data_IF_518466532844
#
_entry.id   IF_518466532844
#
_cell.length_a   1.000
_cell.length_b   1.000
_cell.length_c   1.000
_cell.angle_alpha   90.00
_cell.angle_beta   90.00
_cell.angle_gamma   90.00
#
_symmetry.space_group_name_H-M   'P 1'
#
loop_
_entity.id
_entity.type
_entity.pdbx_description
1 polymer ?
#
# COMPACT_ATOMS: atom_id res chain seq x y z
N UNK A 1 4.79 3.41 -54.03
CA UNK A 1 3.12 3.32 -54.86
C UNK A 1 3.14 3.05 -53.19
N UNK A 2 1.50 3.85 -52.69
CA UNK A 2 1.00 3.34 -51.53
C UNK A 2 0.19 2.24 -51.70
N UNK A 3 0.08 1.54 -51.04
CA UNK A 3 -1.12 0.49 -50.74
C UNK A 3 -1.79 0.87 -48.98
N UNK A 4 -2.84 1.03 -49.00
CA UNK A 4 -3.24 1.39 -47.87
C UNK A 4 -4.09 -0.25 -47.31
N UNK A 5 -4.03 -1.31 -46.36
CA UNK A 5 -5.18 -1.64 -45.85
C UNK A 5 -6.03 -1.88 -44.86
N UNK A 6 -7.40 -1.19 -44.82
CA UNK A 6 -7.84 -1.39 -43.65
C UNK A 6 -8.50 -2.79 -42.93
N UNK A 7 -8.61 -2.49 -41.80
CA UNK A 7 -8.86 -3.44 -40.78
C UNK A 7 -10.33 -3.08 -40.36
N UNK A 8 -11.38 -3.89 -40.75
CA UNK A 8 -12.40 -3.46 -40.31
C UNK A 8 -12.53 -4.24 -38.33
N UNK A 9 -13.66 -3.36 -37.81
CA UNK A 9 -14.40 -3.57 -36.81
C UNK A 9 -15.27 -4.02 -36.86
N UNK A 10 -15.83 -5.42 -36.22
CA UNK A 10 -17.27 -6.00 -35.93
C UNK A 10 -17.26 -6.38 -34.45
N UNK A 11 -18.08 -4.98 -34.00
CA UNK A 11 -18.70 -5.36 -32.39
C UNK A 11 -19.76 -5.94 -32.38
N UNK A 12 -20.16 -7.30 -31.80
CA UNK A 12 -21.04 -7.86 -32.30
C UNK A 12 -22.39 -7.51 -30.60
N UNK A 13 -23.10 -7.10 -31.24
CA UNK A 13 -24.53 -6.06 -30.67
C UNK A 13 -25.34 -6.82 -30.27
N UNK A 14 -25.52 -7.42 -28.91
CA UNK A 14 -26.60 -8.40 -28.36
C UNK A 14 -27.56 -7.74 -27.20
N UNK A 15 -29.01 -7.07 -27.55
CA UNK A 15 -29.74 -6.72 -27.03
C UNK A 15 -31.17 -7.76 -26.85
N UNK A 16 -30.62 -8.08 -25.09
CA UNK A 16 -31.96 -8.96 -24.66
C UNK A 16 -33.03 -7.99 -23.98
N UNK A 17 -34.09 -7.50 -23.97
CA UNK A 17 -34.62 -7.05 -23.64
C UNK A 17 -36.18 -8.12 -23.15
N UNK A 18 -36.43 -8.03 -21.80
CA UNK A 18 -37.63 -8.56 -20.52
C UNK A 18 -37.66 -7.35 -19.40
N UNK A 19 -39.13 -6.69 -19.04
CA UNK A 19 -39.82 -5.97 -18.12
C UNK A 19 -40.05 -7.03 -17.32
N UNK A 20 -40.41 -6.18 -15.80
CA UNK A 20 -40.96 -7.24 -14.93
C UNK A 20 -41.48 -5.99 -14.24
N UNK A 21 -43.10 -5.46 -13.50
CA UNK A 21 -43.61 -4.71 -13.47
C UNK A 21 -43.64 -4.93 -11.86
N UNK A 22 -43.41 -4.02 -11.10
CA UNK A 22 -43.81 -3.80 -9.83
C UNK A 22 -44.30 -2.70 -9.13
N UNK A 23 -45.29 -2.20 -8.78
CA UNK A 23 -45.89 -1.03 -8.12
C UNK A 23 -47.02 -0.85 -7.34
N UNK A 24 -46.59 -0.22 -6.41
CA UNK A 24 -47.34 0.03 -4.86
C UNK A 24 -47.23 1.68 -4.55
N UNK A 25 -48.53 2.17 -4.04
CA UNK A 25 -48.89 3.46 -3.99
C UNK A 25 -48.70 3.66 -2.24
N UNK A 26 -48.31 4.81 -1.70
CA UNK A 26 -47.94 5.23 0.15
C UNK A 26 -48.69 5.58 0.66
N UNK A 27 -48.96 5.20 1.99
CA UNK A 27 -50.42 5.92 3.18
C UNK A 27 -49.72 7.02 3.85
N UNK A 28 -50.48 7.37 4.70
CA UNK A 28 -50.70 8.16 5.24
C UNK A 28 -50.51 8.35 6.63
N UNK A 29 -51.14 8.91 8.02
CA UNK A 29 -50.17 10.34 7.95
C UNK A 29 -49.85 10.43 9.61
N UNK A 30 -48.92 11.88 9.54
CA UNK A 30 -48.33 12.22 11.22
C UNK A 30 -49.17 12.46 11.94
N UNK A 31 -48.82 13.20 13.66
CA UNK A 31 -47.20 13.00 14.10
C UNK A 31 -47.96 12.91 15.69
N UNK A 32 -47.15 12.50 16.83
CA UNK A 32 -47.37 12.86 18.43
C UNK A 32 -46.35 13.20 18.86
N UNK A 33 -45.97 14.27 19.58
CA UNK A 33 -45.11 14.39 20.75
C UNK A 33 -45.82 15.90 21.43
N UNK A 34 -44.98 15.72 22.71
CA UNK A 34 -44.48 15.24 23.76
C UNK A 34 -44.81 15.04 25.14
N UNK A 35 -44.36 14.54 26.17
CA UNK A 35 -44.92 14.37 27.94
C UNK A 35 -43.33 14.17 28.52
N UNK A 36 -42.97 15.39 28.91
CA UNK A 36 -42.45 15.33 30.74
C UNK A 36 -42.94 13.99 31.13
N UNK A 37 -41.47 14.19 32.16
CA UNK A 37 -40.71 14.56 33.17
C UNK A 37 -40.41 13.96 34.29
N UNK A 38 -40.23 14.22 35.20
CA UNK A 38 -39.44 13.15 36.82
C UNK A 38 -38.52 12.40 37.12
N UNK A 39 -37.76 12.06 37.34
CA UNK A 39 -36.94 12.28 38.62
C UNK A 39 -37.48 11.30 39.85
N UNK A 40 -36.37 10.42 39.94
CA UNK A 40 -36.50 10.81 41.48
C UNK A 40 -35.11 9.78 41.76
N UNK A 41 -34.04 9.86 42.55
CA UNK A 41 -33.08 9.61 43.73
C UNK A 41 -33.21 7.78 44.17
N UNK A 42 -31.70 7.45 43.55
CA UNK A 42 -31.07 6.39 44.50
C UNK A 42 -30.92 6.41 45.97
N UNK A 43 -31.11 6.10 46.91
CA UNK A 43 -29.59 5.53 47.63
C UNK A 43 -29.38 4.57 48.32
N UNK A 44 -27.81 4.88 48.43
CA UNK A 44 -26.73 3.37 49.46
C UNK A 44 -26.57 1.70 49.39
N UNK A 45 -25.50 2.26 49.26
CA UNK A 45 -24.32 1.33 50.42
C UNK A 45 -24.64 -0.39 51.05
N UNK A 46 -23.43 -1.04 50.17
CA UNK A 46 -23.16 -2.02 51.70
C UNK A 46 -21.81 -1.95 51.30
N UNK A 47 -21.15 -1.93 52.75
CA UNK A 47 -19.81 -2.16 52.67
C UNK A 47 -19.45 -3.73 53.07
N UNK A 48 -17.97 -4.56 52.93
CA UNK A 48 -16.77 -4.69 53.61
C UNK A 48 -16.48 -5.46 52.57
N UNK A 49 -14.74 -5.45 52.52
CA UNK A 49 -13.64 -6.31 53.66
C UNK A 49 -14.11 -7.71 53.44
N UNK A 50 -12.78 -8.11 53.55
CA UNK A 50 -11.12 -7.93 53.81
C UNK A 50 -10.67 -9.63 53.64
N UNK A 51 -9.57 -9.44 52.81
CA UNK A 51 -8.25 -10.41 53.46
C UNK A 51 -7.06 -10.40 52.39
N UNK A 52 -6.25 -10.50 53.26
CA UNK A 52 -4.61 -10.68 52.87
C UNK A 52 -4.30 -11.96 53.38
N UNK A 53 -3.03 -12.14 51.83
CA UNK A 53 -2.17 -12.74 52.47
C UNK A 53 -1.18 -13.14 51.47
N UNK A 54 0.48 -13.32 51.61
CA UNK A 54 1.92 -12.92 51.07
C UNK A 54 2.26 -14.04 50.86
N UNK A 55 2.98 -13.84 49.85
CA UNK A 55 4.51 -14.94 49.44
C UNK A 55 4.55 -16.28 49.45
N UNK A 56 5.54 -16.73 48.70
CA UNK A 56 6.88 -17.14 48.73
C UNK A 56 7.87 -17.12 47.22
N UNK A 57 8.78 -17.76 47.75
CA UNK A 57 10.33 -16.95 46.55
C UNK A 57 10.68 -18.53 46.17
N UNK A 58 11.32 -18.96 45.60
CA UNK A 58 11.90 -20.00 45.45
C UNK A 58 12.23 -20.52 44.08
N UNK A 59 13.81 -20.25 43.77
CA UNK A 59 14.82 -20.64 42.57
C UNK A 59 15.90 -21.53 43.79
N UNK A 60 17.10 -22.42 43.09
CA UNK A 60 17.31 -22.44 41.76
C UNK A 60 17.47 -23.90 41.60
N UNK A 61 18.27 -24.22 39.84
CA UNK A 61 19.39 -25.28 39.81
C UNK A 61 18.22 -26.59 39.94
N UNK A 62 19.23 -27.67 39.12
CA UNK A 62 20.67 -27.47 38.17
C UNK A 62 21.12 -28.69 37.33
N UNK A 63 21.57 -28.45 35.92
CA UNK A 63 22.31 -29.39 35.16
C UNK A 63 21.04 -30.66 34.07
N UNK A 64 22.05 -31.20 33.21
CA UNK A 64 23.07 -31.41 31.99
C UNK A 64 22.85 -32.64 31.91
N UNK A 65 23.98 -32.73 30.56
CA UNK A 65 24.43 -34.11 29.82
C UNK A 65 23.67 -35.10 29.10
N UNK A 66 23.84 -35.54 28.25
CA UNK A 66 24.77 -35.73 27.08
C UNK A 66 24.67 -36.83 26.09
N UNK A 67 25.32 -36.89 25.27
CA UNK A 67 25.40 -38.45 24.50
C UNK A 67 25.05 -37.68 22.87
N UNK A 68 25.55 -37.80 21.87
CA UNK A 68 26.62 -38.28 21.23
C UNK A 68 26.48 -39.91 20.51
N UNK A 69 26.26 -40.16 19.18
CA UNK A 69 27.43 -40.99 18.84
C UNK A 69 27.52 -40.93 17.30
N UNK A 70 29.09 -41.07 16.81
CA UNK A 70 29.67 -41.15 15.35
C UNK A 70 29.24 -42.28 14.54
N UNK A 71 29.63 -42.82 13.22
CA UNK A 71 30.91 -43.12 12.70
C UNK A 71 30.47 -43.66 11.75
N UNK A 72 31.29 -43.13 10.04
CA UNK A 72 31.91 -43.85 9.09
C UNK A 72 31.22 -44.60 8.36
N UNK A 73 31.41 -44.28 6.71
CA UNK A 73 31.30 -45.12 5.57
C UNK A 73 32.30 -46.02 5.65
N UNK A 74 32.39 -47.24 4.66
CA UNK A 74 33.21 -46.88 4.05
C UNK A 74 32.91 -47.47 2.32
N UNK A 75 33.07 -47.08 1.04
CA UNK A 75 33.88 -47.74 -0.46
C UNK A 75 33.54 -49.53 -0.60
N UNK A 76 33.88 -49.22 -1.98
CA UNK A 76 34.04 -48.62 -3.49
C UNK A 76 33.53 -49.75 -4.56
N UNK A 77 33.56 -49.04 -5.79
CA UNK A 77 33.67 -49.65 -6.88
C UNK A 77 32.49 -49.83 -8.30
N UNK A 78 33.00 -50.05 -9.48
CA UNK A 78 33.58 -49.01 -10.22
C UNK A 78 33.35 -49.76 -11.95
N UNK A 79 33.17 -48.91 -12.56
CA UNK A 79 33.39 -48.70 -14.09
C UNK A 79 32.79 -47.11 -14.57
N UNK A 80 33.18 -46.35 -15.17
CA UNK A 80 33.85 -46.55 -16.51
C UNK A 80 33.12 -46.96 -17.72
N UNK A 81 32.44 -46.35 -19.36
CA UNK A 81 33.34 -45.15 -20.09
C UNK A 81 32.50 -44.58 -20.69
N UNK A 82 32.65 -43.62 -21.83
CA UNK A 82 33.60 -42.30 -21.33
C UNK A 82 32.80 -40.71 -21.37
N UNK A 83 33.34 -39.37 -21.81
CA UNK A 83 34.11 -39.16 -22.71
C UNK A 83 34.44 -37.25 -22.34
N UNK A 84 35.09 -36.74 -22.41
CA UNK A 84 35.34 -34.97 -22.22
C UNK A 84 37.07 -34.83 -23.10
N UNK A 85 36.91 -34.21 -24.14
CA UNK A 85 38.10 -32.83 -24.69
C UNK A 85 37.09 -31.68 -25.02
N UNK A 86 37.32 -30.28 -24.50
CA UNK A 86 38.93 -30.46 -23.94
C UNK A 86 38.76 -28.62 -23.21
N UNK A 87 39.65 -27.69 -22.24
CA UNK A 87 39.82 -26.61 -22.29
C UNK A 87 40.90 -25.98 -23.28
N UNK A 88 40.53 -25.06 -23.73
CA UNK A 88 41.58 -24.12 -24.22
C UNK A 88 40.89 -22.35 -23.68
N UNK A 89 42.49 -21.86 -23.61
CA UNK A 89 42.54 -20.70 -22.82
C UNK A 89 43.67 -19.59 -23.68
N UNK A 90 42.99 -18.76 -24.35
CA UNK A 90 43.50 -17.60 -24.80
C UNK A 90 42.70 -16.50 -25.07
N UNK A 91 42.76 -15.51 -24.91
CA UNK A 91 42.64 -13.94 -25.21
C UNK A 91 41.57 -13.46 -24.25
N UNK A 92 41.64 -12.44 -23.39
CA UNK A 92 40.52 -11.69 -22.66
C UNK A 92 39.17 -11.38 -23.90
N UNK A 93 38.48 -11.74 -24.97
CA UNK A 93 37.63 -11.28 -25.20
C UNK A 93 36.64 -12.16 -26.15
N UNK A 94 35.31 -11.87 -25.63
CA UNK A 94 33.96 -11.54 -26.03
C UNK A 94 33.73 -13.69 -25.71
N UNK A 95 32.85 -13.87 -24.65
CA UNK A 95 31.74 -14.63 -24.57
C UNK A 95 31.00 -14.21 -23.88
N UNK A 96 29.03 -14.38 -24.17
CA UNK A 96 28.80 -15.13 -25.20
C UNK A 96 27.82 -14.66 -25.71
N UNK A 97 27.07 -14.92 -26.77
CA UNK A 97 25.68 -14.54 -27.64
C UNK A 97 24.57 -14.10 -26.54
N UNK A 98 24.04 -12.74 -27.21
CA UNK A 98 22.54 -12.46 -26.80
C UNK A 98 22.46 -11.86 -25.49
N UNK A 99 22.80 -10.98 -25.25
CA UNK A 99 22.93 -10.09 -24.18
C UNK A 99 21.51 -9.47 -23.86
N UNK A 100 21.18 -7.83 -24.85
CA UNK A 100 20.06 -7.03 -24.84
C UNK A 100 19.37 -7.99 -25.40
N UNK A 101 19.73 -9.25 -26.74
CA UNK A 101 18.15 -9.82 -27.62
C UNK A 101 17.58 -10.79 -26.50
N UNK A 102 18.64 -11.14 -25.62
CA UNK A 102 17.90 -12.07 -24.35
C UNK A 102 16.60 -10.94 -23.68
N UNK A 103 16.49 -10.08 -22.92
CA UNK A 103 16.14 -8.90 -22.23
C UNK A 103 15.02 -8.49 -23.30
N UNK A 104 15.34 -8.03 -24.47
CA UNK A 104 14.27 -8.07 -25.49
C UNK A 104 13.29 -9.54 -25.73
N UNK A 105 13.89 -10.77 -25.36
CA UNK A 105 12.66 -12.04 -25.39
C UNK A 105 12.33 -11.75 -23.98
N UNK A 106 12.46 -11.80 -23.04
CA UNK A 106 12.02 -11.97 -21.38
C UNK A 106 11.16 -10.52 -21.98
N UNK A 107 11.04 -9.57 -22.03
CA UNK A 107 10.31 -8.49 -21.47
C UNK A 107 8.94 -8.91 -22.31
N UNK A 108 9.00 -9.41 -23.65
CA UNK A 108 7.43 -9.74 -24.51
C UNK A 108 6.70 -11.01 -23.08
N UNK A 109 6.79 -11.47 -22.20
CA UNK A 109 6.48 -12.69 -21.57
C UNK A 109 6.23 -11.40 -19.59
N UNK A 110 6.43 -10.30 -19.85
CA UNK A 110 6.60 -9.07 -18.69
C UNK A 110 6.21 -8.26 -18.75
N UNK A 111 5.84 -7.64 -20.03
CA UNK A 111 5.49 -6.17 -20.09
C UNK A 111 4.21 -5.35 -19.45
N UNK A 112 3.32 -6.55 -19.38
CA UNK A 112 2.25 -5.79 -18.44
C UNK A 112 2.16 -6.01 -16.98
N UNK A 113 3.84 -5.98 -16.33
CA UNK A 113 3.97 -6.17 -14.68
C UNK A 113 5.24 -5.38 -14.42
N UNK A 114 5.31 -5.09 -13.48
CA UNK A 114 6.70 -4.40 -12.72
C UNK A 114 7.77 -4.34 -13.62
N UNK A 115 7.86 -5.83 -13.82
CA UNK A 115 9.39 -6.44 -13.83
C UNK A 115 9.65 -5.87 -15.72
N UNK A 116 8.78 -5.79 -16.09
CA UNK A 116 8.36 -5.28 -17.56
C UNK A 116 9.27 -3.68 -17.59
N UNK A 117 8.95 -2.90 -17.00
CA UNK A 117 9.57 -1.39 -16.96
C UNK A 117 10.84 -2.03 -16.24
N UNK A 118 11.37 -2.54 -15.38
CA UNK A 118 12.97 -2.68 -15.37
C UNK A 118 13.60 -3.16 -15.80
N UNK A 119 12.80 -3.84 -16.85
CA UNK A 119 13.67 -4.75 -17.80
C UNK A 119 13.65 -3.85 -19.05
N UNK A 120 13.06 -3.05 -19.25
CA UNK A 120 12.80 -1.86 -20.49
C UNK A 120 13.73 -0.34 -19.98
N UNK A 121 13.76 0.06 -18.57
CA UNK A 121 15.21 0.74 -18.39
C UNK A 121 16.59 -0.18 -18.14
N UNK A 122 16.46 -0.96 -18.04
CA UNK A 122 17.80 -1.79 -18.32
C UNK A 122 18.88 -1.94 -19.87
N UNK A 123 17.46 -1.96 -20.63
CA UNK A 123 17.61 -2.16 -22.27
C UNK A 123 17.67 -0.55 -22.38
N UNK A 124 17.05 0.53 -22.22
CA UNK A 124 17.55 1.81 -22.96
C UNK A 124 18.55 2.44 -22.02
N UNK A 125 18.70 2.17 -20.79
CA UNK A 125 19.83 2.73 -20.15
C UNK A 125 21.06 1.83 -20.44
N UNK A 126 21.32 0.67 -21.13
CA UNK A 126 22.63 0.34 -21.30
C UNK A 126 22.62 -0.65 -22.62
N UNK A 127 21.44 -0.32 -23.41
CA UNK A 127 21.67 -1.01 -24.74
C UNK A 127 20.79 0.23 -26.17
N UNK A 128 20.80 1.09 -25.16
CA UNK A 128 19.95 2.15 -26.67
C UNK A 128 20.80 2.19 -28.03
N UNK A 129 22.29 1.67 -27.85
CA UNK A 129 23.15 1.80 -29.06
C UNK A 129 22.86 1.16 -30.07
N UNK A 130 22.35 -0.39 -29.32
CA UNK A 130 22.18 -1.38 -30.37
C UNK A 130 20.37 -1.78 -30.49
N UNK A 131 19.67 -1.13 -30.10
CA UNK A 131 18.61 -0.75 -29.95
C UNK A 131 17.86 0.14 -31.35
N UNK A 132 16.91 -0.75 -32.20
CA UNK A 132 16.27 0.46 -33.24
C UNK A 132 15.51 1.78 -32.67
N UNK A 133 15.07 3.11 -33.13
CA UNK A 133 13.81 3.86 -32.46
C UNK A 133 12.69 3.25 -32.11
N UNK A 134 11.97 2.17 -33.38
CA UNK A 134 10.85 1.20 -33.01
C UNK A 134 11.00 0.44 -31.88
N UNK A 135 12.17 0.03 -31.43
CA UNK A 135 12.47 -0.85 -29.73
C UNK A 135 12.81 -0.17 -28.87
N UNK A 136 12.93 1.51 -29.34
CA UNK A 136 13.31 2.29 -27.91
C UNK A 136 11.82 2.43 -27.86
N UNK A 137 10.94 3.12 -28.69
CA UNK A 137 9.35 3.93 -28.30
C UNK A 137 8.65 2.68 -27.72
N UNK A 138 9.06 1.05 -28.10
CA UNK A 138 8.25 -0.02 -27.11
C UNK A 138 8.36 -0.18 -25.89
N UNK A 139 9.84 0.15 -25.43
CA UNK A 139 10.67 0.24 -24.11
C UNK A 139 10.07 1.19 -23.18
N UNK A 140 10.32 2.51 -23.98
CA UNK A 140 9.75 3.81 -23.63
C UNK A 140 8.13 3.57 -23.30
N UNK A 141 7.13 3.21 -24.12
CA UNK A 141 5.92 2.78 -23.76
C UNK A 141 5.75 1.65 -22.50
N UNK A 142 6.80 1.20 -22.32
CA UNK A 142 6.67 0.24 -21.10
C UNK A 142 7.42 0.38 -20.06
N UNK A 143 8.37 1.54 -19.64
CA UNK A 143 8.11 2.50 -18.46
C UNK A 143 7.67 3.13 -18.25
N UNK A 144 6.68 4.10 -19.22
CA UNK A 144 6.22 4.44 -19.07
C UNK A 144 4.50 4.06 -18.98
N UNK A 145 4.02 3.17 -17.99
CA UNK A 145 3.03 1.92 -17.79
C UNK A 145 1.96 3.06 -17.27
N UNK A 146 2.41 3.89 -15.96
CA UNK A 146 1.81 5.11 -15.59
C UNK A 146 0.90 5.80 -16.66
N UNK A 147 1.92 6.44 -17.72
CA UNK A 147 1.18 7.14 -18.60
C UNK A 147 0.46 6.84 -19.66
N UNK A 148 0.71 4.96 -19.99
CA UNK A 148 -0.34 4.01 -20.56
C UNK A 148 -1.98 3.98 -20.14
N UNK A 149 -1.86 3.65 -18.82
CA UNK A 149 -2.32 3.71 -17.68
C UNK A 149 -3.73 4.92 -17.55
N UNK A 150 -2.80 6.67 -17.61
CA UNK A 150 -3.56 7.82 -17.57
C UNK A 150 -4.39 8.04 -19.08
N UNK A 151 -3.15 7.11 -20.02
CA UNK A 151 -4.25 7.34 -21.56
C UNK A 151 -5.28 6.77 -21.64
N UNK A 152 -5.62 5.67 -21.40
CA UNK A 152 -6.35 4.76 -21.16
C UNK A 152 -7.75 4.87 -19.89
N UNK A 153 -7.46 5.72 -18.81
CA UNK A 153 -8.39 6.56 -18.22
C UNK A 153 -8.83 7.97 -18.92
N UNK A 154 -8.05 8.14 -20.00
CA UNK A 154 -8.72 9.07 -20.86
C UNK A 154 -9.73 8.86 -21.72
N UNK A 155 -9.18 7.90 -22.21
CA UNK A 155 -10.42 7.27 -23.21
C UNK A 155 -11.30 6.98 -22.37
N UNK A 156 -11.50 6.27 -21.42
CA UNK A 156 -12.44 5.55 -20.51
C UNK A 156 -13.32 6.80 -20.80
N UNK A 157 -12.62 7.87 -19.54
CA UNK A 157 -13.58 9.33 -19.01
C UNK A 157 -14.30 10.21 -20.31
N UNK A 158 -13.45 9.93 -21.62
CA UNK A 158 -13.98 10.83 -23.02
C UNK A 158 -15.06 10.16 -23.74
N UNK A 159 -15.08 8.66 -23.41
CA UNK A 159 -16.30 7.30 -23.95
C UNK A 159 -17.54 7.54 -22.30
N UNK A 160 -17.05 8.39 -21.43
CA UNK A 160 -18.58 8.33 -20.36
C UNK A 160 -18.29 7.04 -19.36
N UNK A 161 -17.33 6.07 -19.17
CA UNK A 161 -17.15 5.36 -18.27
C UNK A 161 -16.27 5.89 -17.46
N UNK A 162 -17.08 6.75 -16.48
CA UNK A 162 -16.11 7.55 -15.39
C UNK A 162 -15.52 6.12 -14.20
N UNK A 163 -16.57 5.69 -14.04
CA UNK A 163 -15.83 4.24 -13.19
C UNK A 163 -14.49 3.38 -13.33
N UNK A 164 -14.30 3.16 -14.39
CA UNK A 164 -13.86 2.64 -15.05
C UNK A 164 -11.96 3.72 -15.35
N UNK A 165 -12.42 4.77 -15.74
CA UNK A 165 -11.32 5.65 -15.68
C UNK A 165 -10.64 5.93 -14.21
N UNK A 166 -11.45 6.05 -13.25
CA UNK A 166 -11.14 5.90 -11.82
C UNK A 166 -9.97 4.69 -11.80
N UNK A 167 -10.90 3.58 -11.68
CA UNK A 167 -10.06 2.15 -11.74
C UNK A 167 -8.53 2.46 -12.60
N UNK A 168 -8.49 2.72 -13.69
CA UNK A 168 -6.95 2.87 -14.38
C UNK A 168 -6.17 3.98 -13.63
N UNK A 169 -6.76 4.81 -13.22
CA UNK A 169 -6.08 5.72 -12.69
C UNK A 169 -5.49 5.76 -11.13
N UNK A 170 -6.32 4.84 -10.42
CA UNK A 170 -5.88 3.95 -9.41
C UNK A 170 -4.74 3.04 -9.40
N UNK A 171 -4.85 2.30 -10.36
CA UNK A 171 -3.48 1.35 -10.88
C UNK A 171 -2.15 2.03 -11.64
N UNK A 172 -2.74 3.60 -12.05
CA UNK A 172 -2.01 4.14 -12.84
C UNK A 172 -0.92 4.81 -11.13
N UNK A 173 -1.60 4.84 -10.46
CA UNK A 173 -1.18 5.20 -9.09
C UNK A 173 -0.32 4.61 -8.48
N UNK A 174 -0.65 3.06 -8.35
CA UNK A 174 0.50 2.08 -7.87
C UNK A 174 1.69 1.71 -9.03
N UNK A 175 1.65 1.91 -10.39
CA UNK A 175 2.94 1.82 -10.90
C UNK A 175 3.56 3.61 -10.52
N UNK A 176 3.09 4.18 -10.05
CA UNK A 176 3.80 5.39 -10.03
C UNK A 176 3.45 6.54 -8.93
N UNK A 177 3.50 6.01 -7.96
CA UNK A 177 2.88 6.58 -6.48
C UNK A 177 3.97 8.13 -6.09
N UNK A 178 5.08 8.39 -6.75
CA UNK A 178 5.71 9.27 -6.02
C UNK A 178 5.23 10.67 -7.14
N UNK A 179 4.29 10.70 -8.15
CA UNK A 179 3.88 11.53 -9.32
C UNK A 179 2.26 11.77 -8.86
N UNK A 180 2.32 13.25 -7.98
CA UNK A 180 1.51 13.75 -7.38
C UNK A 180 0.19 14.40 -8.51
N UNK A 181 0.32 14.41 -9.77
CA UNK A 181 -0.39 14.88 -10.89
C UNK A 181 -1.15 13.71 -11.40
N UNK A 182 -0.97 12.72 -10.78
CA UNK A 182 -1.55 11.25 -11.55
C UNK A 182 -2.80 11.04 -10.13
N UNK A 183 -2.56 11.67 -8.85
CA UNK A 183 -3.63 12.05 -7.45
C UNK A 183 -4.51 13.62 -8.00
N UNK A 184 -4.34 14.45 -8.38
CA UNK A 184 -4.87 15.61 -9.18
C UNK A 184 -6.12 14.86 -10.09
N UNK A 185 -5.05 14.14 -11.09
CA UNK A 185 -6.44 13.87 -12.08
C UNK A 185 -7.21 12.73 -11.66
N UNK A 186 -7.13 11.80 -10.73
CA UNK A 186 -7.94 11.20 -9.94
C UNK A 186 -8.64 11.87 -8.80
N UNK A 187 -8.80 12.87 -8.40
CA UNK A 187 -9.74 13.71 -7.44
C UNK A 187 -10.42 14.46 -8.56
N UNK A 188 -9.71 14.83 -9.77
CA UNK A 188 -11.61 14.87 -10.69
C UNK A 188 -12.17 14.30 -11.09
N UNK A 189 -11.58 13.17 -11.44
CA UNK A 189 -12.15 11.38 -12.10
C UNK A 189 -13.33 11.20 -10.69
N UNK A 190 -12.59 10.97 -9.50
CA UNK A 190 -13.70 10.78 -8.63
C UNK A 190 -14.89 11.89 -8.11
N UNK A 191 -14.79 13.09 -8.44
CA UNK A 191 -15.56 14.37 -8.95
C UNK A 191 -16.94 14.13 -9.45
N UNK A 192 -16.46 13.87 -10.67
CA UNK A 192 -17.43 13.60 -11.66
C UNK A 192 -17.83 12.38 -11.35
N UNK A 193 -17.13 10.78 -11.07
CA UNK A 193 -18.41 9.84 -10.47
C UNK A 193 -19.03 10.07 -9.40
N UNK A 194 -19.00 11.58 -8.80
CA UNK A 194 -19.67 11.55 -7.52
C UNK A 194 -19.66 11.23 -6.39
N UNK A 195 -18.16 10.39 -5.93
CA UNK A 195 -17.72 10.31 -4.89
C UNK A 195 -17.55 11.14 -3.92
N UNK A 196 -17.44 11.25 -2.38
CA UNK A 196 -17.71 12.36 -1.63
C UNK A 196 -16.51 12.69 -1.99
N UNK A 197 -16.24 14.24 -1.82
CA UNK A 197 -14.97 15.49 -1.53
C UNK A 197 -15.05 15.04 0.05
N UNK A 198 -13.56 15.07 0.18
CA UNK A 198 -13.00 14.97 1.63
C UNK A 198 -11.78 14.40 1.38
N UNK A 199 -10.84 14.70 2.49
CA UNK A 199 -9.30 14.13 2.49
C UNK A 199 -8.99 13.10 1.91
N UNK A 200 -8.09 12.74 1.55
CA UNK A 200 -8.12 11.33 1.50
C UNK A 200 -6.41 10.73 1.81
N UNK A 201 -6.11 9.34 1.65
CA UNK A 201 -4.48 9.05 2.34
C UNK A 201 -4.58 8.37 1.72
N UNK A 202 -3.10 7.76 0.84
CA UNK A 202 -3.05 6.94 0.01
C UNK A 202 -1.18 6.52 0.84
N UNK A 203 -1.10 5.35 0.83
CA UNK A 203 0.41 4.65 1.75
C UNK A 203 1.03 3.73 0.42
N UNK A 204 2.09 4.13 -0.03
CA UNK A 204 2.82 3.49 -1.04
C UNK A 204 2.33 3.16 -2.27
N UNK A 205 1.32 4.41 -2.82
CA UNK A 205 0.78 4.24 -3.83
C UNK A 205 -0.75 3.71 -3.54
N UNK A 206 -1.56 2.80 -2.54
CA UNK A 206 -2.55 2.08 -1.83
C UNK A 206 -2.97 2.85 -1.43
N UNK A 207 -4.29 3.23 -1.65
CA UNK A 207 -5.97 4.61 -1.18
C UNK A 207 -6.48 3.13 0.34
N UNK A 208 -6.61 4.10 1.24
CA UNK A 208 -7.29 3.63 2.07
C UNK A 208 -8.63 3.93 2.25
N UNK A 209 -9.54 3.20 3.25
CA UNK A 209 -10.72 3.31 3.85
C UNK A 209 -10.73 4.36 4.70
N UNK A 210 -9.62 4.72 4.85
CA UNK A 210 -9.81 5.79 6.67
C UNK A 210 -10.31 7.15 5.87
N UNK A 211 -10.68 8.06 7.05
CA UNK A 211 -11.48 9.43 6.97
C UNK A 211 -10.24 10.12 7.72
N UNK A 212 -9.05 10.73 7.07
CA UNK A 212 -8.22 11.77 7.41
C UNK A 212 -9.31 12.94 7.62
N UNK A 213 -8.72 14.42 8.58
CA UNK A 213 -9.61 15.24 8.50
C UNK A 213 -9.06 16.84 8.39
N UNK A 214 -8.74 17.84 8.20
CA UNK A 214 -8.12 19.03 8.93
C UNK A 214 -9.23 19.46 10.25
N UNK A 215 -8.41 19.78 11.04
CA UNK A 215 -9.13 20.32 12.34
C UNK A 215 -7.61 21.66 12.83
N UNK A 216 -8.19 22.65 12.96
CA UNK A 216 -7.26 23.67 13.23
C UNK A 216 -6.17 23.97 12.29
N UNK A 217 -5.75 23.87 11.13
CA UNK A 217 -4.83 23.74 10.12
C UNK A 217 -3.97 22.75 10.14
N UNK A 218 -4.50 21.81 10.72
CA UNK A 218 -3.47 20.49 10.83
C UNK A 218 -4.32 19.26 10.51
N UNK A 219 -3.51 18.36 9.17
CA UNK A 219 -4.58 17.26 8.63
C UNK A 219 -3.59 16.25 9.41
N UNK A 220 -4.71 15.18 10.49
CA UNK A 220 -4.77 14.45 10.72
C UNK A 220 -4.93 13.44 9.82
N UNK A 221 -3.65 12.14 10.07
CA UNK A 221 -4.05 11.20 9.73
C UNK A 221 -4.11 9.54 10.80
N UNK A 222 -4.97 8.12 10.54
CA UNK A 222 -4.54 7.48 11.02
C UNK A 222 -3.09 6.83 11.60
N UNK A 223 -2.56 7.35 12.53
CA UNK A 223 -1.06 6.45 12.80
C UNK A 223 -1.04 4.89 12.50
N UNK A 224 -1.71 3.83 12.78
CA UNK A 224 -2.04 2.75 12.77
C UNK A 224 -2.30 2.61 11.23
N UNK A 225 -2.81 2.59 10.88
CA UNK A 225 -2.87 2.20 9.50
C UNK A 225 -1.55 2.58 8.66
N UNK A 226 -1.21 4.04 8.55
CA UNK A 226 0.06 3.91 7.71
C UNK A 226 1.15 3.39 8.71
N UNK A 227 1.36 2.90 10.35
CA UNK A 227 2.21 2.35 10.60
C UNK A 227 2.54 0.80 10.02
N UNK A 228 1.34 0.47 10.02
CA UNK A 228 1.15 -1.62 9.42
C UNK A 228 1.31 -1.31 7.89
N UNK A 229 0.55 -0.10 7.18
CA UNK A 229 1.43 -0.41 5.74
C UNK A 229 2.64 -0.31 5.24
N UNK A 230 3.09 0.52 6.38
CA UNK A 230 4.78 0.86 6.23
C UNK A 230 5.44 -0.28 6.73
N UNK A 231 4.83 -1.42 7.28
CA UNK A 231 5.34 -2.72 8.16
C UNK A 231 6.09 -2.53 9.07
N UNK A 232 5.55 -1.79 9.68
CA UNK A 232 5.49 -1.36 11.45
C UNK A 232 5.22 -2.33 12.34
N UNK A 233 5.02 -2.66 13.43
CA UNK A 233 4.11 -3.42 14.36
C UNK A 233 4.06 -2.32 15.31
N UNK A 234 2.21 -2.53 15.56
CA UNK A 234 1.40 -1.46 16.01
C UNK A 234 0.64 -2.36 17.84
N UNK A 235 1.63 -1.81 18.31
CA UNK A 235 0.76 -2.49 20.23
C UNK A 235 0.00 -1.25 20.42
N UNK A 236 -1.03 -1.34 21.51
CA UNK A 236 -1.86 -0.30 22.02
C UNK A 236 -2.01 -0.90 23.56
N UNK A 237 -1.77 0.03 24.36
CA UNK A 237 -1.23 -0.02 25.63
C UNK A 237 -3.46 0.01 25.98
N UNK A 238 -4.29 -0.35 26.43
CA UNK A 238 -5.33 0.23 27.51
C UNK A 238 -5.18 1.03 28.63
N UNK A 239 -4.42 1.08 29.07
CA UNK A 239 -4.11 1.48 30.49
C UNK A 239 -3.17 2.71 31.03
N UNK A 240 -2.74 2.87 29.59
CA UNK A 240 -1.71 3.91 29.57
C UNK A 240 -2.05 4.54 28.80
N UNK A 241 -3.57 4.42 27.77
CA UNK A 241 -3.68 4.91 26.09
C UNK A 241 -3.04 5.10 25.60
N UNK A 242 -1.86 4.01 25.37
CA UNK A 242 -0.99 4.54 24.21
C UNK A 242 -0.65 3.92 22.83
N UNK A 243 -0.22 4.31 22.05
CA UNK A 243 -0.28 3.24 20.88
C UNK A 243 1.56 2.76 21.21
N UNK A 244 2.59 1.87 21.01
CA UNK A 244 3.89 1.63 20.68
C UNK A 244 3.93 1.22 19.12
N UNK A 245 4.60 1.80 18.60
CA UNK A 245 5.46 1.21 16.75
C UNK A 245 6.84 1.43 17.18
N UNK A 246 6.73 -0.16 16.50
CA UNK A 246 8.70 -0.46 16.20
C UNK A 246 8.65 -1.16 15.03
N UNK A 247 9.72 -0.70 13.93
CA UNK A 247 9.67 -0.57 13.01
C UNK A 247 11.80 -0.79 13.16
N UNK A 248 12.33 -1.47 12.54
CA UNK A 248 13.97 -1.13 11.78
C UNK A 248 14.83 -0.63 13.03
N UNK A 249 14.73 -0.79 13.93
CA UNK A 249 14.90 -0.48 15.49
C UNK A 249 14.64 1.06 15.75
N UNK A 250 13.92 2.10 15.56
CA UNK A 250 13.26 2.84 15.91
C UNK A 250 11.68 2.10 16.80
N UNK A 251 11.64 3.03 18.08
CA UNK A 251 10.95 2.45 18.60
C UNK A 251 9.92 3.92 19.05
N UNK A 252 8.35 3.87 18.53
CA UNK A 252 7.70 5.16 19.21
C UNK A 252 6.49 4.75 20.22
N UNK A 253 6.79 5.83 21.35
CA UNK A 253 5.11 5.68 21.91
C UNK A 253 4.61 7.14 22.10
N UNK A 254 3.40 6.85 21.80
CA UNK A 254 2.56 8.07 21.65
C UNK A 254 1.16 7.92 23.20
N UNK A 255 1.02 8.60 23.29
CA UNK A 255 -0.08 9.04 24.72
C UNK A 255 -1.31 9.37 23.80
N UNK A 256 -2.18 9.27 23.86
CA UNK A 256 -3.72 9.67 23.41
C UNK A 256 -3.59 11.02 24.26
N UNK A 257 -4.28 12.03 23.16
CA UNK A 257 -4.66 13.69 23.98
C UNK A 257 -3.39 13.89 24.90
N UNK A 258 -2.25 13.42 24.52
CA UNK A 258 -0.76 14.03 24.68
C UNK A 258 -0.57 14.61 23.70
N UNK A 259 0.45 15.88 24.07
CA UNK A 259 1.19 16.86 22.72
C UNK A 259 2.81 16.34 22.48
N UNK A 260 2.96 15.37 23.24
CA UNK A 260 4.20 14.87 23.57
C UNK A 260 4.14 13.42 23.06
N UNK A 261 5.11 12.79 22.01
CA UNK A 261 5.67 11.22 21.95
C UNK A 261 7.05 11.13 22.35
N UNK A 262 7.55 9.46 22.39
CA UNK A 262 8.46 9.54 22.59
C UNK A 262 8.97 8.95 20.98
N UNK A 263 10.57 9.04 20.60
CA UNK A 263 11.13 8.08 19.86
C UNK A 263 12.29 7.75 20.12
N UNK A 264 12.80 6.57 19.79
CA UNK A 264 13.76 6.37 20.37
C UNK A 264 14.51 6.74 22.11
N UNK A 265 13.19 6.61 22.74
CA UNK A 265 13.46 7.29 24.16
C UNK A 265 13.18 8.94 24.67
N UNK A 266 13.27 9.65 23.19
CA UNK A 266 13.57 11.16 23.18
C UNK A 266 12.13 11.73 22.95
N UNK A 267 12.13 12.70 23.54
CA UNK A 267 10.57 13.64 23.95
C UNK A 267 10.39 14.15 22.45
N UNK A 268 9.71 13.58 21.39
CA UNK A 268 8.99 14.78 20.72
C UNK A 268 7.78 15.16 20.33
N UNK A 269 7.81 16.86 19.94
CA UNK A 269 6.26 17.55 20.28
C UNK A 269 6.06 17.17 19.11
N UNK A 270 4.09 17.24 19.21
CA UNK A 270 3.31 17.25 18.76
C UNK A 270 2.31 18.78 18.44
N UNK A 271 2.71 19.16 16.95
CA UNK A 271 1.53 20.70 16.73
C UNK A 271 0.30 20.82 17.21
N UNK A 272 -0.44 19.44 17.08
CA UNK A 272 -1.39 19.16 18.16
C UNK A 272 -1.68 17.86 18.56
N UNK A 273 -2.43 17.55 19.74
CA UNK A 273 -2.54 16.15 20.60
C UNK A 273 -2.85 14.81 19.73
N UNK A 274 -1.89 13.92 19.68
CA UNK A 274 -2.68 12.35 19.32
C UNK A 274 -4.15 12.67 19.95
N UNK A 275 -4.69 11.92 19.02
CA UNK A 275 -6.54 11.87 19.32
C UNK A 275 -7.45 10.67 18.85
N UNK A 276 -8.41 10.25 19.83
CA UNK A 276 -9.19 8.83 19.20
C UNK A 276 -9.85 9.97 18.02
N UNK A 277 -10.32 9.04 17.12
CA UNK A 277 -11.68 9.47 16.56
C UNK A 277 -12.21 8.63 15.56
N UNK A 278 -13.60 7.79 15.73
CA UNK A 278 -14.13 6.93 15.55
C UNK A 278 -12.95 5.49 16.31
N UNK A 279 -12.53 5.34 17.12
CA UNK A 279 -12.00 4.29 17.90
C UNK A 279 -10.74 3.90 17.05
N UNK A 280 -10.14 4.87 16.27
CA UNK A 280 -8.12 5.08 16.25
C UNK A 280 -7.76 5.90 16.27
N UNK A 281 -6.68 6.44 16.40
CA UNK A 281 -5.51 7.43 16.79
C UNK A 281 -5.31 7.49 16.20
N UNK A 282 -5.56 9.59 15.85
CA UNK A 282 -5.16 10.37 14.68
C UNK A 282 -3.96 10.96 15.30
N UNK A 283 -3.30 11.60 14.39
CA UNK A 283 -1.92 11.50 14.43
C UNK A 283 -1.95 13.04 13.91
N UNK A 284 -1.27 14.28 14.05
CA UNK A 284 -1.04 15.33 12.65
C UNK A 284 0.08 14.41 11.98
N UNK A 285 0.01 14.44 10.64
CA UNK A 285 0.76 14.46 9.36
C UNK A 285 2.28 14.42 9.57
N UNK A 286 2.74 15.63 9.83
CA UNK A 286 3.75 15.76 10.10
C UNK A 286 5.31 14.69 11.29
N UNK A 287 4.64 14.61 11.87
CA UNK A 287 5.07 13.43 12.81
C UNK A 287 5.22 11.99 11.90
N UNK A 288 4.78 11.84 11.06
CA UNK A 288 4.74 10.40 10.22
C UNK A 288 5.77 10.70 9.84
N UNK A 289 6.19 11.85 8.82
CA UNK A 289 7.46 11.86 8.41
C UNK A 289 8.90 11.82 9.43
N UNK A 290 9.12 12.70 10.00
CA UNK A 290 10.05 12.72 10.84
C UNK A 290 9.79 11.39 12.20
N UNK A 291 8.81 10.51 12.24
CA UNK A 291 9.21 9.79 13.75
C UNK A 291 9.01 7.84 12.48
N UNK A 292 8.82 8.02 11.55
CA UNK A 292 8.82 7.01 10.63
C UNK A 292 9.92 7.07 9.22
N UNK A 293 10.50 7.99 8.56
CA UNK A 293 11.34 7.83 7.87
C UNK A 293 10.80 8.20 6.46
N UNK A 294 9.39 8.29 6.63
CA UNK A 294 8.31 8.02 5.59
C UNK A 294 8.20 9.59 4.80
N UNK A 295 8.77 10.07 3.56
CA UNK A 295 8.36 11.32 2.87
C UNK A 295 6.45 11.11 2.95
N UNK A 296 5.95 12.36 2.93
CA UNK A 296 4.75 12.69 3.04
C UNK A 296 4.30 14.72 2.32
N UNK A 297 3.48 13.67 1.15
CA UNK A 297 3.40 14.85 0.18
C UNK A 297 1.70 15.16 0.46
N UNK A 298 1.38 16.24 0.28
CA UNK A 298 -0.08 16.99 -0.40
C UNK A 298 -0.17 17.25 -1.53
N UNK A 299 -1.46 16.71 -2.22
CA UNK A 299 -1.87 16.96 -3.00
C UNK A 299 -3.01 18.26 -2.86
N UNK A 300 -2.99 19.53 -3.54
CA UNK A 300 -4.42 20.17 -2.90
C UNK A 300 -5.45 20.06 -3.59
N UNK A 301 -5.28 19.73 -5.02
CA UNK A 301 -6.89 19.54 -5.58
C UNK A 301 -7.62 18.76 -5.10
N UNK A 302 -6.86 17.56 -5.31
CA UNK A 302 -7.78 16.25 -4.88
C UNK A 302 -8.14 16.09 -2.81
N UNK A 303 -6.96 16.77 -2.44
CA UNK A 303 -6.75 16.95 -1.34
C UNK A 303 -6.70 15.72 -0.70
N UNK A 304 -5.42 15.46 -0.70
CA UNK A 304 -4.68 13.92 -1.10
C UNK A 304 -3.45 14.25 0.13
N UNK A 305 -3.35 13.25 1.43
CA UNK A 305 -1.96 12.54 1.87
C UNK A 305 -1.66 11.56 1.00
N UNK A 306 -0.51 11.62 0.29
CA UNK A 306 0.45 11.07 -0.04
C UNK A 306 1.50 10.10 0.92
N UNK A 307 1.90 9.26 1.21
CA UNK A 307 2.78 9.06 2.12
C UNK A 307 3.78 7.46 1.59
N UNK A 308 4.95 7.41 1.62
CA UNK A 308 5.76 6.58 1.23
C UNK A 308 7.13 6.35 2.03
N UNK A 309 7.84 5.37 1.90
CA UNK A 309 8.90 5.31 2.39
C UNK A 309 10.33 5.73 1.42
N UNK A 310 11.23 6.41 2.13
CA UNK A 310 12.05 7.26 1.38
C UNK A 310 13.08 6.27 0.05
#
# INVERSE_FOLDING_TARGET
MKKTVILLTSLALMLGTAAGTASAKPGNTPPGKPSKEVSSKSPKDKERQVEEKQTEEMDPSETASTEEDEVKEPSVSKAENTESPTTDSSEPGKKGPKGYKGLLKAIRNVKDKPAGAVLADILLTKYAAELTEEQKKELEAIMEEDKALETAAEMLENNGSVTDAVYLQEEAIKSNFKNLDLYKTLGKLNEKAGKKNGVKLYVNGEGTDAEPFIKKGNTFVPFRAIAETLNAEVTWNPEERSITVTKDGVSIKLVVDSKTATVNGQNVSLDAPATITKGSTYVPVRFISEALRATVLWEEQSRTVVVYEE
#
